data_IF_791828873049
#
_entry.id   IF_791828873049
#
_cell.length_a   1.000
_cell.length_b   1.000
_cell.length_c   1.000
_cell.angle_alpha   90.00
_cell.angle_beta   90.00
_cell.angle_gamma   90.00
#
_symmetry.space_group_name_H-M   'P 1'
#
loop_
_entity.id
_entity.type
_entity.pdbx_description
1 polymer ?
#
# COMPACT_ATOMS: atom_id res chain seq x y z
N UNK A 1 40.72 8.68 -1.73
CA UNK A 1 39.54 9.55 -2.75
C UNK A 1 38.41 9.72 -1.20
N UNK A 2 38.10 10.89 -1.45
CA UNK A 2 36.80 10.77 -0.51
C UNK A 2 35.60 11.45 -1.35
N UNK A 3 34.74 11.34 -0.65
CA UNK A 3 33.32 11.20 -1.19
C UNK A 3 32.22 12.53 -0.46
N UNK A 4 31.85 12.72 -1.47
CA UNK A 4 31.34 14.29 -0.91
C UNK A 4 29.66 14.29 -1.56
N UNK A 5 28.89 14.74 -1.09
CA UNK A 5 27.15 14.79 -1.01
C UNK A 5 27.10 16.22 -1.44
N UNK A 6 26.32 16.84 -1.54
CA UNK A 6 25.68 18.16 -2.01
C UNK A 6 24.29 17.67 -1.01
N UNK A 7 24.72 18.55 0.01
CA UNK A 7 23.23 19.09 0.91
C UNK A 7 21.74 19.35 0.19
N UNK A 8 21.98 19.85 -0.72
CA UNK A 8 20.96 20.68 -1.60
C UNK A 8 20.04 19.22 -2.26
N UNK A 9 20.38 18.48 -3.68
CA UNK A 9 20.21 17.05 -3.93
C UNK A 9 20.49 16.33 -4.16
N UNK A 10 21.54 15.59 -2.52
CA UNK A 10 21.94 14.62 -2.82
C UNK A 10 22.98 14.05 -3.37
N UNK A 11 23.50 14.62 -4.74
CA UNK A 11 24.56 14.49 -5.66
C UNK A 11 25.72 14.10 -4.77
N UNK A 12 26.83 13.23 -5.07
CA UNK A 12 27.92 12.39 -4.87
C UNK A 12 28.89 12.77 -5.69
N UNK A 13 29.91 13.73 -5.39
CA UNK A 13 31.08 13.64 -5.69
C UNK A 13 31.90 12.54 -5.47
N UNK A 14 33.18 12.32 -5.94
CA UNK A 14 34.03 11.45 -5.86
C UNK A 14 35.48 12.08 -5.95
N UNK A 15 36.26 12.66 -5.02
CA UNK A 15 37.70 13.12 -5.12
C UNK A 15 37.81 13.74 -4.15
N UNK A 16 39.54 14.72 -4.48
CA UNK A 16 40.03 14.99 -3.04
C UNK A 16 39.06 16.03 -2.45
N UNK A 17 38.80 16.90 -3.10
CA UNK A 17 37.85 18.49 -2.35
C UNK A 17 36.67 18.18 -3.17
N UNK A 18 35.82 18.80 -2.62
CA UNK A 18 34.82 19.25 -2.37
C UNK A 18 34.48 20.29 -3.65
N UNK A 19 33.65 20.18 -4.86
CA UNK A 19 33.23 21.18 -5.58
C UNK A 19 32.97 22.61 -5.06
N UNK A 20 32.89 23.82 -5.36
CA UNK A 20 32.60 24.97 -4.96
C UNK A 20 30.99 25.03 -5.49
N UNK A 21 30.73 24.72 -6.58
CA UNK A 21 29.59 24.70 -7.08
C UNK A 21 28.83 23.12 -7.34
N UNK A 22 27.45 22.68 -6.92
CA UNK A 22 27.11 21.36 -7.37
C UNK A 22 26.82 21.53 -9.00
N UNK A 23 27.44 20.22 -9.49
CA UNK A 23 27.02 20.39 -11.14
C UNK A 23 25.41 19.26 -11.32
N UNK A 24 25.09 19.42 -10.16
CA UNK A 24 22.95 19.02 -10.45
C UNK A 24 22.08 19.60 -10.49
N UNK A 25 22.49 20.96 -9.53
CA UNK A 25 22.02 21.97 -8.97
C UNK A 25 22.10 23.08 -8.55
N UNK A 26 23.34 23.50 -8.89
CA UNK A 26 23.90 24.58 -8.96
C UNK A 26 24.66 25.25 -7.84
N UNK A 27 24.05 24.67 -6.49
CA UNK A 27 24.20 25.16 -4.94
C UNK A 27 25.43 25.33 -4.73
N UNK A 28 26.18 26.32 -4.51
CA UNK A 28 27.26 27.08 -4.21
C UNK A 28 27.62 26.66 -2.73
N UNK A 29 29.00 25.81 -2.23
CA UNK A 29 29.44 25.74 -1.13
C UNK A 29 28.26 24.65 0.03
N UNK A 30 27.86 23.68 -0.71
CA UNK A 30 26.52 23.09 -0.07
C UNK A 30 27.18 21.51 -0.06
N UNK A 31 28.90 21.00 -0.29
CA UNK A 31 29.19 19.70 -0.40
C UNK A 31 29.45 19.64 1.17
N UNK A 32 29.06 18.38 1.84
CA UNK A 32 29.52 17.51 2.69
C UNK A 32 30.15 16.89 2.80
N UNK A 33 31.27 16.13 3.79
CA UNK A 33 32.02 14.79 3.39
C UNK A 33 31.43 13.58 3.99
N UNK A 34 31.37 12.80 3.18
CA UNK A 34 30.56 11.48 3.23
C UNK A 34 31.25 10.51 4.36
N UNK A 35 31.63 10.61 5.03
CA UNK A 35 32.11 9.76 6.28
C UNK A 35 31.26 8.11 6.55
N UNK A 36 31.82 6.98 6.57
CA UNK A 36 31.34 6.14 6.99
C UNK A 36 30.55 5.37 7.59
N UNK A 37 30.31 6.26 9.18
CA UNK A 37 29.52 6.00 10.21
C UNK A 37 27.81 6.07 9.58
N UNK A 38 27.94 4.92 9.08
CA UNK A 38 25.98 4.68 9.14
C UNK A 38 25.03 5.52 8.92
N UNK A 39 25.35 5.59 7.32
CA UNK A 39 24.19 6.19 6.02
C UNK A 39 22.73 5.34 6.71
N UNK A 40 22.26 6.47 7.82
CA UNK A 40 20.97 6.17 8.23
C UNK A 40 19.66 7.51 7.54
N UNK A 41 19.06 6.83 7.36
CA UNK A 41 17.51 7.78 6.75
C UNK A 41 17.57 9.33 8.01
N UNK A 42 17.34 10.32 7.80
CA UNK A 42 16.95 11.48 8.61
C UNK A 42 15.86 11.16 9.38
N UNK A 43 15.04 10.10 8.53
CA UNK A 43 13.26 9.82 9.18
C UNK A 43 12.78 8.72 8.46
N UNK A 44 12.50 7.83 9.11
CA UNK A 44 11.70 6.05 8.47
C UNK A 44 9.97 6.34 8.83
N UNK A 45 9.55 5.22 7.69
CA UNK A 45 8.07 5.50 7.90
C UNK A 45 8.40 3.99 9.38
N UNK A 46 7.49 3.94 10.40
CA UNK A 46 7.09 3.31 11.10
C UNK A 46 6.07 2.74 11.14
N UNK A 47 5.83 1.68 10.87
CA UNK A 47 4.73 0.45 11.15
C UNK A 47 4.75 0.75 12.07
N UNK A 48 3.10 0.98 12.26
CA UNK A 48 2.35 0.20 13.96
C UNK A 48 2.41 1.64 15.22
N UNK A 49 3.04 2.78 14.41
CA UNK A 49 3.33 4.16 15.51
C UNK A 49 1.67 4.53 15.80
N UNK A 50 0.81 4.38 15.40
CA UNK A 50 -0.32 4.20 16.09
C UNK A 50 -1.29 3.39 17.45
N UNK A 51 -0.60 2.15 17.40
CA UNK A 51 -0.75 1.20 18.68
C UNK A 51 -1.30 1.30 20.10
N UNK A 52 0.12 2.40 20.58
CA UNK A 52 -0.11 3.10 21.41
C UNK A 52 -1.22 3.92 21.89
N UNK A 53 -1.61 4.76 21.03
CA UNK A 53 -2.08 5.69 20.68
C UNK A 53 -3.54 5.70 21.45
N UNK A 54 -4.41 6.91 22.08
CA UNK A 54 -5.55 6.86 22.27
C UNK A 54 -6.62 5.64 21.82
N UNK A 55 -7.86 4.82 22.78
CA UNK A 55 -8.39 3.72 22.36
C UNK A 55 -9.57 4.63 21.58
N UNK A 56 -9.88 5.59 21.52
CA UNK A 56 -11.00 6.42 20.28
C UNK A 56 -10.57 6.51 19.39
N UNK A 57 -8.86 7.20 19.00
CA UNK A 57 -8.66 7.18 17.42
C UNK A 57 -7.69 6.01 17.21
N UNK A 58 -7.40 5.08 17.88
CA UNK A 58 -7.02 3.80 17.51
C UNK A 58 -8.44 2.86 16.68
N UNK A 59 -9.91 3.24 17.61
CA UNK A 59 -11.01 2.60 16.59
C UNK A 59 -11.35 3.12 15.71
N UNK A 60 -11.11 4.59 15.71
CA UNK A 60 -11.69 5.86 14.56
C UNK A 60 -10.89 5.37 13.31
N UNK A 61 -9.00 4.92 13.63
CA UNK A 61 -8.59 4.48 12.60
C UNK A 61 -8.93 3.41 11.60
N UNK A 62 -9.63 2.15 12.71
CA UNK A 62 -9.75 0.72 12.41
C UNK A 62 -10.71 0.97 11.23
N UNK A 63 -12.04 1.83 11.87
CA UNK A 63 -13.45 2.18 11.25
C UNK A 63 -13.41 2.66 10.16
N UNK A 64 -11.91 3.83 9.89
CA UNK A 64 -11.62 4.18 8.35
C UNK A 64 -11.38 3.24 7.81
N UNK A 65 -9.64 2.83 8.00
CA UNK A 65 -9.10 1.38 7.13
C UNK A 65 -10.78 0.54 6.39
N UNK A 66 -11.56 0.02 7.42
CA UNK A 66 -12.24 -0.58 6.99
C UNK A 66 -13.44 -0.08 5.79
N UNK A 67 -13.72 1.16 6.11
CA UNK A 67 -14.53 1.87 5.02
C UNK A 67 -14.13 2.28 3.99
N UNK A 68 -12.73 2.19 3.88
CA UNK A 68 -11.66 2.62 2.69
C UNK A 68 -11.78 1.32 1.85
N UNK A 69 -11.24 0.56 2.30
CA UNK A 69 -11.20 -0.77 1.74
C UNK A 69 -12.70 -1.28 1.05
N UNK A 70 -13.89 -0.99 2.07
CA UNK A 70 -15.30 -1.47 1.18
C UNK A 70 -15.38 -0.13 -0.11
N UNK A 71 -14.47 0.84 0.03
CA UNK A 71 -14.99 1.74 -1.02
C UNK A 71 -14.34 1.31 -2.13
N UNK A 72 -12.97 0.97 -2.11
CA UNK A 72 -12.10 0.43 -2.98
C UNK A 72 -13.51 -1.14 -4.03
N UNK A 73 -14.03 -1.37 -3.22
CA UNK A 73 -14.72 -2.76 -3.78
C UNK A 73 -16.10 -2.29 -4.50
N UNK A 74 -16.62 -1.12 -3.65
CA UNK A 74 -17.57 -0.48 -4.30
C UNK A 74 -17.34 0.62 -5.57
N UNK A 75 -16.26 1.05 -5.69
CA UNK A 75 -15.44 1.56 -7.14
C UNK A 75 -16.01 1.25 -8.21
N UNK A 76 -14.92 -0.15 -8.05
CA UNK A 76 -15.05 -1.40 -9.07
C UNK A 76 -15.90 -1.67 -9.49
N UNK A 77 -17.06 -1.90 -8.51
CA UNK A 77 -18.20 -2.56 -8.89
C UNK A 77 -18.93 -1.64 -9.91
N UNK A 78 -19.17 -0.02 -9.45
CA UNK A 78 -19.58 0.86 -10.40
C UNK A 78 -18.50 0.96 -11.27
N UNK A 79 -17.06 0.57 -11.81
CA UNK A 79 -16.81 1.10 -13.12
C UNK A 79 -17.33 -0.51 -13.62
N UNK A 80 -17.41 -1.56 -13.43
CA UNK A 80 -17.93 -2.85 -14.18
C UNK A 80 -19.39 -2.20 -15.05
N UNK A 81 -20.19 -1.32 -14.12
CA UNK A 81 -21.49 -1.33 -14.53
C UNK A 81 -21.30 0.00 -15.53
N UNK A 82 -20.80 1.07 -15.24
CA UNK A 82 -20.23 2.34 -16.64
C UNK A 82 -19.94 1.28 -17.88
N UNK A 83 -19.07 0.55 -17.87
CA UNK A 83 -18.78 -0.16 -19.06
C UNK A 83 -19.89 -1.04 -19.36
N UNK A 84 -20.43 -1.49 -18.70
CA UNK A 84 -21.66 -2.23 -19.36
C UNK A 84 -22.74 -1.19 -20.04
N UNK A 85 -23.08 0.31 -19.43
CA UNK A 85 -24.17 1.30 -20.12
C UNK A 85 -22.85 1.81 -21.41
N UNK A 86 -22.01 1.43 -21.79
CA UNK A 86 -21.51 1.99 -22.14
C UNK A 86 -20.52 3.24 -22.25
N UNK A 87 -20.30 3.31 -20.88
CA UNK A 87 -19.64 4.66 -20.39
C UNK A 87 -17.88 4.52 -20.43
N UNK A 88 -17.14 4.43 -21.14
CA UNK A 88 -15.33 4.00 -20.86
C UNK A 88 -14.62 4.83 -20.14
N UNK A 89 -14.87 6.14 -20.29
CA UNK A 89 -13.97 7.09 -19.31
C UNK A 89 -14.87 7.00 -17.74
N UNK A 90 -15.98 6.86 -17.41
CA UNK A 90 -16.14 7.11 -16.76
C UNK A 90 -16.02 5.64 -15.76
N UNK A 91 -16.10 4.74 -16.25
CA UNK A 91 -15.57 3.28 -15.69
C UNK A 91 -14.05 3.53 -15.58
N UNK A 92 -13.39 4.51 -16.32
CA UNK A 92 -11.67 4.85 -15.87
C UNK A 92 -11.74 5.33 -14.86
N UNK A 93 -12.11 6.66 -14.96
CA UNK A 93 -12.35 7.32 -13.33
C UNK A 93 -13.05 6.19 -12.26
N UNK A 94 -13.78 5.52 -12.13
CA UNK A 94 -14.29 5.35 -11.00
C UNK A 94 -13.04 3.66 -10.86
N UNK A 95 -12.14 3.11 -11.67
CA UNK A 95 -10.92 2.50 -11.17
C UNK A 95 -9.75 3.48 -10.26
N UNK A 96 -9.55 4.77 -10.96
CA UNK A 96 -8.65 5.57 -10.40
C UNK A 96 -9.26 5.65 -8.81
N UNK A 97 -10.30 6.51 -8.97
CA UNK A 97 -10.77 6.83 -7.27
C UNK A 97 -10.66 5.48 -6.45
N UNK A 98 -11.02 4.16 -6.78
CA UNK A 98 -10.59 2.70 -5.88
C UNK A 98 -9.10 2.78 -5.74
N UNK A 99 -8.35 3.12 -6.69
CA UNK A 99 -6.69 3.64 -6.18
C UNK A 99 -6.17 4.38 -5.54
N UNK A 100 -7.16 5.72 -5.57
CA UNK A 100 -7.51 6.46 -4.64
C UNK A 100 -7.62 6.33 -3.11
N UNK A 101 -8.93 5.37 -2.93
CA UNK A 101 -8.85 4.68 -1.44
C UNK A 101 -8.70 3.46 -0.70
N UNK A 102 -7.96 3.19 -1.79
CA UNK A 102 -6.78 1.76 -1.57
C UNK A 102 -5.42 2.85 -1.04
N UNK A 103 -4.97 4.27 -1.68
CA UNK A 103 -3.79 4.51 -0.80
C UNK A 103 -4.10 5.31 0.50
N UNK A 104 -5.71 5.22 0.72
CA UNK A 104 -6.37 6.01 2.09
C UNK A 104 -6.11 4.76 3.07
N UNK A 105 -6.68 3.70 2.82
CA UNK A 105 -6.55 2.41 3.55
C UNK A 105 -5.28 1.88 3.81
N UNK A 106 -4.32 2.10 2.94
CA UNK A 106 -2.34 1.82 2.78
C UNK A 106 -2.25 2.69 4.01
N UNK A 107 -2.42 3.68 4.39
CA UNK A 107 -1.50 4.60 5.24
C UNK A 107 -2.67 4.51 6.32
N UNK A 108 -3.88 4.27 6.34
CA UNK A 108 -4.23 3.71 7.99
C UNK A 108 -3.53 2.15 8.62
N UNK A 109 -4.05 1.09 7.24
CA UNK A 109 -3.19 0.04 7.75
C UNK A 109 -1.53 0.16 8.32
N UNK A 110 -0.43 1.34 7.74
CA UNK A 110 0.64 1.37 8.36
C UNK A 110 0.37 2.16 9.71
N UNK A 111 -0.32 3.08 9.96
CA UNK A 111 -0.59 3.63 11.42
C UNK A 111 -0.73 2.29 12.37
N UNK A 112 -1.64 1.78 12.07
CA UNK A 112 -2.26 0.60 13.07
C UNK A 112 -1.23 -0.25 12.93
N UNK A 113 -0.47 -1.06 12.18
CA UNK A 113 0.55 -2.25 12.08
C UNK A 113 -0.56 -3.71 12.26
N UNK A 114 -1.84 -3.60 12.46
CA UNK A 114 -2.09 -5.02 12.12
C UNK A 114 -2.35 -5.72 11.43
N UNK A 115 -2.50 -5.69 10.12
CA UNK A 115 -2.68 -6.39 8.79
C UNK A 115 -1.19 -6.43 8.08
N UNK A 116 0.49 -5.52 8.76
CA UNK A 116 1.38 -5.31 8.15
C UNK A 116 2.05 -5.23 9.21
N UNK A 117 3.34 -5.97 8.97
CA UNK A 117 4.94 -5.77 9.41
C UNK A 117 5.62 -4.99 8.80
N UNK A 118 6.79 -4.82 9.59
CA UNK A 118 8.03 -4.02 8.48
C UNK A 118 8.86 -4.98 8.01
N UNK A 119 8.14 -6.18 7.76
CA UNK A 119 9.23 -7.24 7.09
C UNK A 119 8.17 -7.87 5.83
N UNK A 120 9.31 -7.71 4.46
CA UNK A 120 8.00 -8.50 3.59
C UNK A 120 8.65 -9.75 3.38
N UNK A 121 9.29 -10.05 4.06
CA UNK A 121 9.10 -11.68 4.23
C UNK A 121 8.11 -12.02 4.69
N UNK A 122 8.04 -11.64 6.04
CA UNK A 122 6.85 -11.93 7.00
C UNK A 122 5.57 -11.57 6.62
N UNK A 123 4.82 -10.21 6.45
CA UNK A 123 3.90 -10.12 5.12
C UNK A 123 3.64 -11.41 3.84
N UNK A 124 4.57 -11.37 3.21
CA UNK A 124 4.08 -13.01 2.66
C UNK A 124 3.97 -13.81 3.00
N UNK A 125 4.54 -14.63 4.44
CA UNK A 125 4.53 -15.20 4.77
C UNK A 125 2.95 -15.63 5.58
N UNK A 126 2.25 -14.59 6.05
CA UNK A 126 1.30 -14.29 6.85
C UNK A 126 0.05 -14.04 5.33
N UNK A 127 0.37 -13.54 4.37
CA UNK A 127 -0.34 -13.31 3.28
C UNK A 127 -0.91 -14.56 2.81
N UNK A 128 0.15 -15.61 2.53
CA UNK A 128 -0.23 -17.20 1.88
C UNK A 128 -1.03 -17.55 2.61
N UNK A 129 -1.12 -18.00 4.13
CA UNK A 129 -1.26 -18.77 5.17
C UNK A 129 -2.52 -18.41 5.18
N UNK A 130 -3.12 -16.79 5.40
CA UNK A 130 -4.62 -16.07 5.42
C UNK A 130 -5.43 -16.52 3.86
N UNK A 131 -4.58 -16.79 2.56
CA UNK A 131 -5.19 -16.89 1.33
C UNK A 131 -6.09 -18.72 1.91
N UNK A 132 -5.16 -19.16 2.22
CA UNK A 132 -5.06 -20.69 2.13
C UNK A 132 -6.48 -20.83 2.99
N UNK A 133 -6.57 -19.91 3.97
CA UNK A 133 -8.27 -20.37 5.13
C UNK A 133 -9.68 -19.53 3.93
N UNK A 134 -8.66 -18.26 3.42
CA UNK A 134 -9.94 -17.55 2.94
C UNK A 134 -10.35 -18.50 1.55
N UNK A 135 -9.90 -19.63 0.96
CA UNK A 135 -10.47 -20.34 -0.02
C UNK A 135 -11.51 -21.12 0.16
N UNK A 136 -11.09 -21.87 1.63
CA UNK A 136 -11.51 -22.97 2.13
C UNK A 136 -13.22 -22.05 2.37
N UNK A 137 -13.36 -21.02 3.48
CA UNK A 137 -14.45 -20.12 3.45
C UNK A 137 -15.54 -19.85 2.31
N UNK A 138 -14.95 -19.54 0.96
CA UNK A 138 -15.42 -19.33 -0.16
C UNK A 138 -15.75 -20.59 -0.83
N UNK A 139 -14.88 -21.70 -0.73
CA UNK A 139 -15.54 -22.87 -1.13
C UNK A 139 -16.98 -23.50 -0.32
N UNK A 140 -16.96 -23.03 0.96
CA UNK A 140 -18.21 -23.77 1.74
C UNK A 140 -19.36 -22.84 1.48
N UNK A 141 -19.11 -21.54 1.41
CA UNK A 141 -20.13 -20.44 0.73
C UNK A 141 -20.82 -20.95 -0.40
N UNK A 142 -19.77 -21.25 -1.38
CA UNK A 142 -20.46 -21.57 -2.79
C UNK A 142 -21.04 -23.07 -2.48
N UNK A 143 -20.33 -23.59 -1.58
CA UNK A 143 -21.55 -25.40 -1.69
C UNK A 143 -22.71 -25.19 -1.21
N UNK A 144 -23.15 -24.31 -0.08
CA UNK A 144 -24.24 -23.68 0.13
C UNK A 144 -25.29 -23.17 -0.69
N UNK A 145 -24.72 -22.23 -1.42
CA UNK A 145 -25.27 -21.17 -2.58
C UNK A 145 -25.99 -22.38 -3.04
N UNK A 146 -24.92 -23.38 -4.03
CA UNK A 146 -25.25 -25.09 -4.82
C UNK A 146 -26.57 -25.50 -4.03
N UNK A 147 -26.89 -26.11 -2.83
CA UNK A 147 -27.06 -26.69 -2.12
C UNK A 147 -28.58 -26.05 -2.25
N UNK A 148 -28.96 -24.57 -1.78
CA UNK A 148 -30.17 -24.01 -2.10
C UNK A 148 -30.45 -23.60 -3.19
N UNK A 149 -29.82 -24.11 -4.06
CA UNK A 149 -30.06 -23.91 -5.62
C UNK A 149 -29.74 -22.31 -6.08
N UNK A 150 -28.74 -21.49 -6.08
CA UNK A 150 -28.64 -19.87 -6.42
C UNK A 150 -27.38 -20.20 -6.44
N UNK A 151 -27.57 -20.24 -8.23
CA UNK A 151 -26.23 -20.99 -9.02
C UNK A 151 -25.48 -19.84 -9.53
N UNK A 152 -26.39 -18.48 -9.54
CA UNK A 152 -25.37 -17.28 -9.93
C UNK A 152 -24.40 -17.36 -8.78
N UNK A 153 -24.73 -17.24 -7.56
CA UNK A 153 -24.30 -17.29 -6.55
C UNK A 153 -23.01 -18.32 -6.65
N UNK A 154 -23.16 -19.20 -6.26
CA UNK A 154 -22.43 -20.55 -6.24
C UNK A 154 -21.38 -20.37 -7.95
N UNK A 155 -21.91 -20.12 -8.91
CA UNK A 155 -20.45 -20.31 -10.14
C UNK A 155 -19.56 -19.41 -9.63
N UNK A 156 -19.85 -17.85 -9.37
CA UNK A 156 -19.31 -16.61 -9.06
C UNK A 156 -18.41 -16.97 -7.78
N UNK A 157 -19.01 -17.34 -7.02
CA UNK A 157 -18.21 -17.55 -5.12
C UNK A 157 -17.07 -18.44 -5.84
N UNK A 158 -17.64 -19.73 -6.57
CA UNK A 158 -16.34 -20.68 -6.60
C UNK A 158 -15.43 -20.32 -7.55
N UNK A 159 -15.39 -19.62 -8.76
CA UNK A 159 -14.32 -19.29 -9.10
C UNK A 159 -13.39 -18.63 -8.44
N UNK A 160 -14.07 -17.43 -7.58
CA UNK A 160 -13.11 -16.80 -6.61
C UNK A 160 -12.21 -17.08 -5.59
N UNK A 161 -12.96 -18.76 -5.60
CA UNK A 161 -12.12 -19.99 -4.62
C UNK A 161 -10.89 -20.50 -4.88
N UNK A 162 -11.09 -20.60 -6.53
CA UNK A 162 -9.82 -21.32 -7.45
C UNK A 162 -8.48 -20.41 -7.50
N UNK A 163 -9.04 -18.51 -7.43
CA UNK A 163 -7.61 -18.25 -7.58
C UNK A 163 -7.19 -18.05 -6.30
#
# INVERSE_FOLDING_TARGET
>A
MKKWRCKVCGFVFTGDNAPDECPQCHAKNAFVEVTEEKAGWACEHEVGSAKNLDPEIVQGLKDNFNGECSEVGMYLAMSRQADREGYPEIAEAFKRYAFEEADHASRFAELLGDVLTNSTKKNLELRAAAEAGACEGKLELAKKAKALNYDAVHDTVHEMAKD
#
